data_IF_577487239657
#
_entry.id   IF_577487239657
#
_cell.length_a   1.000
_cell.length_b   1.000
_cell.length_c   1.000
_cell.angle_alpha   90.00
_cell.angle_beta   90.00
_cell.angle_gamma   90.00
#
_symmetry.space_group_name_H-M   'P 1'
#
loop_
_entity.id
_entity.type
_entity.pdbx_description
1 polymer ?
#
# COMPACT_ATOMS: atom_id res chain seq x y z
N UNK A 1 -1.14 39.39 -14.10
CA UNK A 1 -0.62 38.27 -13.50
C UNK A 1 -1.23 36.70 -13.40
N UNK A 2 -0.94 36.58 -14.77
CA UNK A 2 -1.19 35.08 -15.34
C UNK A 2 -0.14 34.20 -15.52
N UNK A 3 0.86 34.78 -15.96
CA UNK A 3 1.69 34.20 -16.89
C UNK A 3 3.52 33.48 -16.16
N UNK A 4 2.90 33.85 -14.79
CA UNK A 4 3.91 33.10 -13.47
C UNK A 4 3.38 31.81 -13.10
N UNK A 5 2.38 31.45 -13.54
CA UNK A 5 2.03 30.04 -12.88
C UNK A 5 2.65 28.72 -13.43
N UNK A 6 3.03 28.84 -14.82
CA UNK A 6 3.77 27.95 -15.53
C UNK A 6 4.62 27.50 -14.81
N UNK A 7 5.98 28.59 -14.33
CA UNK A 7 7.12 28.41 -13.79
C UNK A 7 7.28 27.96 -12.60
N UNK A 8 6.54 27.76 -11.47
CA UNK A 8 6.19 27.37 -10.18
C UNK A 8 5.79 25.71 -10.01
N UNK A 9 5.77 25.06 -11.51
CA UNK A 9 5.12 23.29 -11.87
C UNK A 9 6.11 23.04 -12.66
N UNK A 10 7.43 23.76 -13.05
CA UNK A 10 8.47 23.20 -13.90
C UNK A 10 9.24 22.84 -12.81
N UNK A 11 10.09 23.06 -11.33
CA UNK A 11 11.16 22.17 -10.80
C UNK A 11 10.77 21.00 -9.78
N UNK A 12 9.58 21.21 -9.64
CA UNK A 12 8.49 20.46 -9.34
C UNK A 12 8.66 18.72 -10.30
N UNK A 13 8.65 18.63 -11.31
CA UNK A 13 9.03 17.77 -12.14
C UNK A 13 10.27 16.54 -12.04
N UNK A 14 11.61 17.85 -11.27
CA UNK A 14 12.72 17.52 -11.22
C UNK A 14 13.25 17.01 -9.91
N UNK A 15 12.06 16.61 -9.08
CA UNK A 15 12.37 16.06 -7.88
C UNK A 15 11.91 14.72 -7.43
N UNK A 16 12.10 13.76 -8.92
CA UNK A 16 12.35 12.46 -8.72
C UNK A 16 13.87 11.98 -8.49
N UNK A 17 14.01 11.71 -7.22
CA UNK A 17 15.04 11.28 -6.66
C UNK A 17 15.90 10.07 -7.53
N UNK A 18 16.60 10.33 -8.08
CA UNK A 18 17.49 9.06 -9.18
C UNK A 18 17.66 8.29 -7.90
N UNK A 19 16.95 7.17 -8.03
CA UNK A 19 17.06 6.03 -7.08
C UNK A 19 15.82 5.90 -6.05
N UNK A 20 14.42 6.40 -6.62
CA UNK A 20 13.80 6.19 -5.32
C UNK A 20 12.74 4.79 -6.08
N UNK A 21 13.76 3.59 -4.98
CA UNK A 21 12.41 2.66 -5.31
C UNK A 21 11.26 2.15 -4.83
N UNK A 22 10.65 2.08 -5.21
CA UNK A 22 8.81 1.72 -4.97
C UNK A 22 9.24 0.70 -3.58
N UNK A 23 8.32 1.02 -2.61
CA UNK A 23 8.28 0.05 -1.29
C UNK A 23 7.50 -1.59 -1.79
N UNK A 24 6.76 -0.82 -2.69
CA UNK A 24 5.33 -1.65 -3.75
C UNK A 24 6.06 -2.82 -5.03
N UNK A 25 5.53 -3.70 -5.28
CA UNK A 25 5.87 -4.04 -6.87
C UNK A 25 7.27 -4.74 -7.26
N UNK A 26 7.38 -5.40 -8.40
CA UNK A 26 8.08 -6.22 -8.51
C UNK A 26 9.55 -5.99 -8.13
N UNK A 27 10.25 -4.40 -8.42
CA UNK A 27 11.31 -3.79 -8.00
C UNK A 27 11.73 -3.76 -7.14
N UNK A 28 11.00 -3.35 -5.94
CA UNK A 28 10.73 -3.23 -4.40
C UNK A 28 11.51 -4.91 -3.94
N UNK A 29 11.02 -5.94 -4.80
CA UNK A 29 11.67 -7.66 -4.08
C UNK A 29 13.21 -7.65 -4.94
N UNK A 30 13.53 -6.92 -5.86
CA UNK A 30 14.68 -7.10 -5.91
C UNK A 30 16.06 -6.48 -5.08
N UNK A 31 14.96 -5.20 -4.52
CA UNK A 31 15.91 -4.88 -3.58
C UNK A 31 15.58 -5.59 -1.99
N UNK A 32 14.63 -5.97 -1.87
CA UNK A 32 14.42 -6.91 -0.83
C UNK A 32 15.09 -7.52 -0.42
N UNK A 33 16.04 -8.10 -1.81
CA UNK A 33 17.15 -9.38 -0.81
C UNK A 33 18.24 -8.81 0.65
N UNK A 34 18.19 -7.52 0.87
CA UNK A 34 18.28 -6.64 1.83
C UNK A 34 17.38 -7.21 3.59
N UNK A 35 17.70 -7.78 4.22
CA UNK A 35 17.57 -8.11 5.14
C UNK A 35 16.47 -6.51 5.64
N UNK A 36 15.30 -6.76 6.08
CA UNK A 36 14.40 -5.70 6.08
C UNK A 36 14.42 -5.47 7.24
N UNK A 37 14.66 -4.35 7.67
CA UNK A 37 14.90 -3.64 9.30
C UNK A 37 13.39 -3.65 9.33
N UNK A 38 12.89 -4.43 10.68
CA UNK A 38 11.78 -4.27 11.06
C UNK A 38 11.63 -3.13 11.71
N UNK A 39 11.71 -1.75 11.42
CA UNK A 39 12.04 -0.40 12.05
C UNK A 39 10.64 -0.58 13.03
N UNK A 40 10.34 -0.37 14.03
CA UNK A 40 9.35 -0.53 15.11
C UNK A 40 8.67 1.05 14.63
N UNK A 41 6.78 -0.17 14.84
CA UNK A 41 5.36 1.23 14.65
C UNK A 41 6.15 2.73 14.76
N UNK A 42 5.70 3.55 13.36
CA UNK A 42 6.28 4.51 13.42
C UNK A 42 5.30 5.06 14.16
N UNK A 43 5.28 6.48 15.22
CA UNK A 43 4.65 7.26 16.31
C UNK A 43 3.48 7.76 14.81
N UNK A 44 1.95 7.68 14.71
CA UNK A 44 1.82 7.75 13.87
C UNK A 44 1.05 9.19 13.75
N UNK A 45 1.16 9.93 12.73
CA UNK A 45 0.28 11.39 12.55
C UNK A 45 -1.12 11.13 13.01
N UNK A 46 -1.90 12.11 13.19
CA UNK A 46 -3.40 12.30 13.86
C UNK A 46 -3.88 11.92 12.00
N UNK A 47 -3.34 12.47 10.54
CA UNK A 47 -3.87 11.83 9.71
C UNK A 47 -4.06 10.13 9.66
N UNK A 48 -2.72 9.87 10.32
CA UNK A 48 -2.42 7.95 10.00
C UNK A 48 -3.57 6.99 11.20
N UNK A 49 -3.84 8.25 12.53
CA UNK A 49 -4.91 8.10 13.54
C UNK A 49 -6.01 7.70 12.69
N UNK A 50 -6.50 8.47 12.65
CA UNK A 50 -7.96 9.00 11.97
C UNK A 50 -7.83 7.55 10.84
N UNK A 51 -7.03 7.60 9.17
CA UNK A 51 -7.33 6.78 8.51
C UNK A 51 -7.15 5.22 8.71
N UNK A 52 -5.98 5.06 10.44
CA UNK A 52 -6.61 3.69 10.90
C UNK A 52 -7.87 3.37 11.67
N UNK A 53 -8.55 4.47 11.99
CA UNK A 53 -9.89 3.94 12.37
C UNK A 53 -10.63 3.74 11.33
N UNK A 54 -10.97 4.52 10.23
CA UNK A 54 -11.44 4.45 9.62
C UNK A 54 -11.45 2.93 8.63
N UNK A 55 -10.00 2.33 8.43
CA UNK A 55 -9.80 1.06 8.04
C UNK A 55 -10.48 0.21 9.34
N UNK A 56 -9.95 0.34 10.06
CA UNK A 56 -10.86 -0.58 11.11
C UNK A 56 -11.98 -1.09 11.14
N UNK A 57 -12.88 0.55 11.27
CA UNK A 57 -14.74 0.48 11.05
C UNK A 57 -14.91 -0.45 9.88
N UNK A 58 -13.87 -0.21 8.74
CA UNK A 58 -14.36 -0.84 7.35
C UNK A 58 -14.21 -2.19 7.81
N UNK A 59 -12.81 -2.86 7.98
CA UNK A 59 -12.59 -3.63 8.29
C UNK A 59 -14.13 -4.67 9.53
N UNK A 60 -13.93 -4.38 10.59
CA UNK A 60 -15.06 -4.45 11.67
C UNK A 60 -16.15 -4.56 11.75
N UNK A 61 -17.07 -3.78 10.39
CA UNK A 61 -18.40 -3.16 10.47
C UNK A 61 -18.50 -3.77 9.02
N UNK A 62 -18.18 -3.50 8.17
CA UNK A 62 -18.71 -3.45 6.40
C UNK A 62 -18.05 -4.83 5.64
N UNK A 63 -17.44 -5.49 6.28
CA UNK A 63 -16.61 -6.62 6.05
C UNK A 63 -17.64 -7.94 6.62
N UNK A 64 -17.98 -7.83 7.67
CA UNK A 64 -18.75 -8.46 8.39
C UNK A 64 -20.25 -8.96 7.36
N UNK A 65 -20.62 -7.55 6.84
CA UNK A 65 -22.26 -7.44 6.46
C UNK A 65 -21.48 -8.08 4.63
N UNK A 66 -20.25 -7.61 4.17
CA UNK A 66 -19.79 -8.00 2.76
C UNK A 66 -19.77 -8.99 2.46
N UNK A 67 -18.89 -9.58 3.15
CA UNK A 67 -17.86 -11.29 3.38
C UNK A 67 -16.90 -10.71 2.66
N UNK A 68 -15.74 -11.92 2.71
CA UNK A 68 -14.68 -11.68 2.09
C UNK A 68 -14.30 -11.83 0.78
N UNK A 69 -14.31 -10.77 0.21
CA UNK A 69 -14.15 -10.09 -1.14
C UNK A 69 -12.25 -10.25 -2.06
N UNK A 70 -11.96 -10.24 -1.16
CA UNK A 70 -10.74 -9.88 -1.52
C UNK A 70 -9.35 -11.21 -2.09
N UNK A 71 -9.00 -10.72 -3.45
CA UNK A 71 -8.38 -12.26 -3.69
C UNK A 71 -7.17 -12.14 -3.69
N UNK A 72 -6.08 -11.26 -2.52
CA UNK A 72 -4.93 -11.00 -2.37
C UNK A 72 -5.04 -11.51 -0.58
N UNK A 73 -3.79 -11.56 -0.46
CA UNK A 73 -3.11 -12.14 1.41
C UNK A 73 -2.07 -11.33 1.50
N UNK A 74 -2.29 -10.80 3.10
CA UNK A 74 -3.26 -10.50 3.30
C UNK A 74 -4.25 -9.29 2.63
N UNK A 75 -5.57 -9.44 3.15
CA UNK A 75 -6.72 -8.38 2.21
C UNK A 75 -6.00 -7.25 2.27
N UNK A 76 -6.69 -6.29 0.81
CA UNK A 76 -6.33 -4.95 0.58
C UNK A 76 -6.70 -3.90 1.64
N UNK A 77 -7.50 -4.35 2.38
CA UNK A 77 -8.05 -2.93 3.75
C UNK A 77 -6.75 -3.36 4.81
N UNK A 78 -6.45 -4.85 5.17
CA UNK A 78 -5.39 -5.06 6.28
C UNK A 78 -3.91 -5.00 5.45
N UNK A 79 -3.56 -4.60 4.37
CA UNK A 79 -2.11 -4.23 3.43
C UNK A 79 -2.22 -2.90 4.18
N UNK A 80 -3.22 -1.97 3.47
CA UNK A 80 -3.38 -0.71 3.61
C UNK A 80 -3.18 -0.20 5.43
N UNK A 81 -3.79 -0.72 6.02
CA UNK A 81 -3.36 -0.54 7.58
C UNK A 81 -2.34 -0.96 8.08
N UNK A 82 -1.65 -2.17 7.64
CA UNK A 82 0.19 -2.40 7.76
C UNK A 82 1.16 -1.20 7.38
N UNK A 83 0.58 -1.23 6.06
CA UNK A 83 1.75 -0.02 5.08
C UNK A 83 1.24 1.24 5.42
N UNK A 84 0.54 1.79 6.36
CA UNK A 84 0.24 3.11 7.19
C UNK A 84 0.95 2.64 8.63
N UNK A 85 0.93 1.82 8.97
CA UNK A 85 1.77 1.38 10.20
C UNK A 85 3.34 1.64 9.94
N UNK A 86 3.56 0.94 8.95
CA UNK A 86 4.79 0.87 8.69
C UNK A 86 5.34 2.11 7.73
N UNK A 87 4.97 2.83 7.15
CA UNK A 87 5.46 3.87 5.92
C UNK A 87 5.08 5.44 6.45
N UNK A 88 3.65 5.03 7.65
CA UNK A 88 3.22 6.75 7.66
C UNK A 88 1.89 6.73 6.53
N UNK A 89 0.99 7.69 6.74
CA UNK A 89 -0.14 8.04 6.15
C UNK A 89 -0.11 8.59 4.81
N UNK A 90 0.91 9.10 4.54
CA UNK A 90 0.67 9.43 2.80
C UNK A 90 1.32 7.92 1.59
N UNK A 91 2.48 7.64 2.53
CA UNK A 91 2.88 6.45 1.55
C UNK A 91 2.50 4.96 1.59
N UNK A 92 1.43 4.93 2.92
CA UNK A 92 0.59 3.39 3.14
C UNK A 92 -0.06 3.74 2.42
N UNK A 93 -1.09 5.15 1.98
CA UNK A 93 -2.61 4.95 1.19
C UNK A 93 -2.31 5.26 0.20
N UNK A 94 -1.31 5.78 -0.31
CA UNK A 94 -0.69 5.54 -1.96
C UNK A 94 -0.54 4.08 -2.20
N UNK A 95 0.30 3.03 -1.43
CA UNK A 95 0.57 1.89 -1.11
C UNK A 95 -0.81 1.06 -1.87
N UNK A 96 -2.25 1.59 -0.46
CA UNK A 96 -3.48 0.94 -0.83
C UNK A 96 -3.76 1.01 -1.90
N UNK A 97 -3.52 2.10 -2.28
CA UNK A 97 -4.45 2.54 -3.53
C UNK A 97 -3.60 1.79 -4.63
N UNK A 98 -2.51 1.63 -5.10
CA UNK A 98 -2.35 0.87 -5.70
C UNK A 98 -2.66 -0.61 -5.65
N UNK A 99 -2.73 -1.03 -4.78
CA UNK A 99 -2.65 -2.35 -4.68
C UNK A 99 -4.52 -3.02 -4.74
N UNK A 100 -5.76 -1.83 -4.38
CA UNK A 100 -6.71 -1.76 -5.03
C UNK A 100 -6.72 -1.65 -6.54
N UNK A 101 -6.19 -0.81 -7.19
CA UNK A 101 -6.00 -0.70 -8.75
C UNK A 101 -5.57 -2.14 -9.04
N UNK A 102 -5.04 -3.13 -8.48
CA UNK A 102 -4.13 -4.03 -9.13
C UNK A 102 -5.42 -5.41 -8.58
N UNK A 103 -6.81 -5.23 -7.60
CA UNK A 103 -7.40 -6.32 -7.25
C UNK A 103 -8.20 -6.64 -8.15
N UNK A 104 -8.34 -7.64 -9.09
CA UNK A 104 -8.63 -8.00 -10.30
C UNK A 104 -8.29 -9.72 -10.24
N UNK A 105 -9.45 -10.42 -10.86
CA UNK A 105 -9.42 -11.91 -11.01
C UNK A 105 -7.89 -12.09 -12.17
N UNK A 106 -7.08 -10.80 -12.46
CA UNK A 106 -5.94 -11.68 -13.39
C UNK A 106 -4.72 -12.19 -13.01
N UNK A 107 -4.13 -13.11 -13.53
CA UNK A 107 -3.19 -13.96 -13.52
C UNK A 107 -1.84 -13.05 -13.39
N UNK A 108 -1.77 -12.18 -12.61
CA UNK A 108 -0.45 -11.31 -12.57
C UNK A 108 0.82 -12.27 -11.72
N UNK A 109 2.04 -12.06 -12.24
CA UNK A 109 2.81 -12.47 -11.61
C UNK A 109 3.13 -12.52 -9.80
N UNK A 110 2.14 -12.71 -8.95
CA UNK A 110 2.16 -13.01 -7.70
C UNK A 110 3.05 -14.42 -7.14
N UNK A 111 3.24 -14.07 -6.13
CA UNK A 111 3.65 -15.38 -5.25
C UNK A 111 2.21 -15.72 -4.82
N UNK A 112 1.78 -16.90 -5.03
CA UNK A 112 0.43 -17.27 -4.63
C UNK A 112 0.63 -18.58 -3.21
N UNK A 113 -0.07 -18.16 -2.01
CA UNK A 113 -0.22 -18.98 -1.05
C UNK A 113 -1.98 -19.88 -1.21
N UNK A 114 -1.75 -21.04 -0.47
CA UNK A 114 -2.97 -21.55 -0.48
C UNK A 114 -3.40 -21.46 0.98
N UNK A 115 -4.71 -21.28 0.97
CA UNK A 115 -5.27 -21.34 2.02
C UNK A 115 -6.49 -21.81 2.48
N UNK A 116 -6.83 -22.77 3.34
CA UNK A 116 -7.88 -23.61 2.94
C UNK A 116 -8.42 -23.92 1.73
N UNK A 117 -7.46 -24.82 0.85
CA UNK A 117 -7.51 -25.30 -0.58
C UNK A 117 -7.79 -24.43 -1.65
N UNK A 118 -7.73 -23.07 -1.08
CA UNK A 118 -7.98 -21.80 -1.83
C UNK A 118 -6.54 -20.97 -2.19
N UNK A 119 -6.31 -21.05 -3.69
CA UNK A 119 -5.26 -20.47 -4.04
C UNK A 119 -5.55 -18.58 -4.14
N UNK A 120 -4.55 -17.95 -3.05
CA UNK A 120 -4.89 -16.73 -2.77
C UNK A 120 -3.47 -15.73 -3.40
N UNK A 121 -3.19 -14.65 -3.67
CA UNK A 121 -2.17 -13.73 -4.25
C UNK A 121 -1.44 -13.17 -3.09
N UNK A 122 -0.58 -13.22 -2.97
CA UNK A 122 0.67 -13.13 -1.87
C UNK A 122 1.34 -12.52 -2.17
N UNK A 123 0.83 -11.20 -1.00
CA UNK A 123 1.81 -9.59 -1.23
C UNK A 123 1.44 -8.47 -0.14
N UNK A 124 2.37 -9.48 1.06
CA UNK A 124 2.01 -8.12 2.30
C UNK A 124 3.01 -6.77 2.11
N UNK A 125 3.24 -6.21 2.90
CA UNK A 125 3.68 -4.70 2.69
C UNK A 125 4.89 -4.75 3.22
N UNK A 126 5.70 -4.64 2.24
CA UNK A 126 7.18 -4.05 2.68
C UNK A 126 7.54 -3.61 3.80
#
# INVERSE_FOLDING_TARGET
MRKLLPLLLFPTLLYSEIGYIEPWGRDARISASRPQKTSPPRKLSPMGRLSEQVILFHHNVLTHISGPRSHYRPTSSQYMLEAIRQHGFMKGYIMGCDRLLRENGDPWHYRTKEIKGKLYKWDPPL
#
